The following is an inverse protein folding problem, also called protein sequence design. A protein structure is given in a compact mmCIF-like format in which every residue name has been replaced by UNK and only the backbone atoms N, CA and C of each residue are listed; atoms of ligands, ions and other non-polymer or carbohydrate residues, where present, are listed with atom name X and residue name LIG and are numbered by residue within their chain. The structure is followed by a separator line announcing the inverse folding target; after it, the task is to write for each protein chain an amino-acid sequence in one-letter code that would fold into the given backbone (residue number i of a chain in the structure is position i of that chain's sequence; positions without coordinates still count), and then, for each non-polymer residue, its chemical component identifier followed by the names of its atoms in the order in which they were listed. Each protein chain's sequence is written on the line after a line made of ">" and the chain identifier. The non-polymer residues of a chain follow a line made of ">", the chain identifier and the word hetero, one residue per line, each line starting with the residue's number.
data_IF_178509128910
#
_entry.id   IF_178509128910
#
_cell.length_a   1.000
_cell.length_b   1.000
_cell.length_c   1.000
_cell.angle_alpha   90.00
_cell.angle_beta   90.00
_cell.angle_gamma   90.00
#
_symmetry.space_group_name_H-M   'P 1'
#
loop_
_entity.id
_entity.type
_entity.pdbx_description
1 polymer ?
#
# COMPACT_ATOMS: atom_id res chain seq x y z
N UNK A 1 4.37 -11.75 7.35
CA UNK A 1 4.55 -9.53 7.53
C UNK A 1 5.38 -9.29 8.31
N UNK A 2 6.29 -8.07 7.91
CA UNK A 2 7.35 -7.79 8.65
C UNK A 2 7.16 -6.23 9.23
N UNK A 3 5.50 -5.86 8.78
CA UNK A 3 4.92 -4.32 9.42
C UNK A 3 3.55 -4.66 9.52
N UNK A 4 2.91 -5.85 9.95
CA UNK A 4 1.62 -5.94 10.29
C UNK A 4 1.28 -4.77 11.12
N UNK A 5 -0.20 -4.17 11.32
CA UNK A 5 -1.05 -2.97 11.86
C UNK A 5 -0.10 -1.75 12.03
N UNK A 6 1.19 -1.57 11.19
CA UNK A 6 1.82 -0.51 11.34
C UNK A 6 1.25 0.27 10.03
N UNK A 7 1.07 1.50 10.12
CA UNK A 7 0.53 2.47 8.98
C UNK A 7 2.04 2.67 8.49
N UNK A 8 2.04 2.78 7.02
CA UNK A 8 3.46 3.41 5.85
C UNK A 8 2.87 4.30 5.09
N UNK A 9 3.82 5.12 5.12
CA UNK A 9 3.70 6.36 4.07
C UNK A 9 3.79 6.15 2.61
N UNK A 10 3.10 6.78 1.92
CA UNK A 10 3.30 6.45 0.21
C UNK A 10 5.11 6.32 -0.08
N UNK A 11 5.22 7.43 0.57
CA UNK A 11 7.31 7.52 0.79
C UNK A 11 8.09 6.56 0.82
N UNK A 12 7.37 5.94 2.39
CA UNK A 12 8.39 4.33 3.05
C UNK A 12 7.85 3.21 2.25
N UNK A 13 7.03 3.12 1.88
CA UNK A 13 6.75 2.34 0.68
C UNK A 13 7.40 2.19 -0.93
N UNK A 14 7.05 3.23 -1.22
CA UNK A 14 7.78 3.07 -2.82
C UNK A 14 9.33 2.82 -2.29
N UNK A 15 9.88 3.80 -1.36
CA UNK A 15 11.57 3.87 -1.06
C UNK A 15 11.84 2.86 -0.73
N UNK A 16 11.06 1.69 -0.08
CA UNK A 16 11.70 0.35 0.47
C UNK A 16 11.60 -0.53 -0.54
N UNK A 17 10.55 0.09 -1.33
CA UNK A 17 10.15 -1.41 -2.59
C UNK A 17 11.12 -1.02 -4.28
N UNK A 18 11.23 0.25 -4.22
CA UNK A 18 12.02 0.87 -5.53
C UNK A 18 13.55 0.88 -4.97
N UNK A 19 13.83 1.14 -3.64
CA UNK A 19 15.04 2.01 -3.88
C UNK A 19 15.20 3.61 -4.01
N UNK A 20 14.13 4.31 -4.77
CA UNK A 20 14.30 5.34 -5.24
C UNK A 20 13.53 6.26 -4.44
N UNK A 21 13.82 7.87 -4.44
CA UNK A 21 13.23 8.64 -3.90
C UNK A 21 11.72 8.84 -4.60
N UNK A 22 10.79 8.70 -3.42
CA UNK A 22 9.59 9.24 -4.22
C UNK A 22 8.85 10.36 -4.59
N UNK A 23 8.90 10.49 -5.58
CA UNK A 23 8.34 11.59 -6.81
C UNK A 23 6.96 11.72 -6.49
N UNK A 24 6.90 12.88 -5.68
CA UNK A 24 5.28 13.46 -5.67
C UNK A 24 4.37 13.01 -6.85
N UNK A 25 3.14 12.82 -6.77
CA UNK A 25 2.29 12.46 -7.16
C UNK A 25 2.37 11.11 -8.16
N UNK A 26 3.37 10.64 -8.23
CA UNK A 26 3.58 9.01 -8.83
C UNK A 26 2.10 8.31 -8.06
N UNK A 27 1.61 7.85 -9.38
CA UNK A 27 0.48 6.96 -9.26
C UNK A 27 1.02 5.28 -9.14
N UNK A 28 2.20 4.56 -9.36
CA UNK A 28 2.64 4.10 -9.88
C UNK A 28 2.11 3.19 -8.57
N UNK A 29 2.75 3.31 -7.31
CA UNK A 29 2.29 2.16 -5.71
C UNK A 29 0.60 2.14 -6.20
N UNK A 30 -0.54 3.21 -6.18
CA UNK A 30 -1.85 2.91 -6.26
C UNK A 30 -1.80 1.52 -7.16
N UNK A 31 -1.16 1.46 -8.77
CA UNK A 31 -2.08 0.67 -9.01
C UNK A 31 -1.73 -1.09 -9.01
N UNK A 32 0.09 -0.94 -8.15
CA UNK A 32 0.41 -2.21 -7.09
C UNK A 32 -0.60 -2.47 -6.29
N UNK A 33 -0.81 -1.13 -5.54
CA UNK A 33 -1.62 -1.83 -4.32
C UNK A 33 -2.93 -2.14 -4.89
N UNK A 34 -3.55 -1.99 -6.03
CA UNK A 34 -4.55 -2.70 -6.74
C UNK A 34 -4.65 -3.83 -6.77
N UNK A 35 -3.47 -3.89 -8.06
CA UNK A 35 -3.34 -5.45 -8.14
C UNK A 35 -2.79 -6.70 -7.24
N UNK A 36 -2.10 -6.00 -6.32
CA UNK A 36 -2.21 -6.78 -4.75
C UNK A 36 -3.15 -7.05 -3.92
N UNK A 37 -4.51 -6.49 -3.91
CA UNK A 37 -5.53 -6.38 -3.69
C UNK A 37 -6.32 -7.53 -4.29
N UNK A 38 -6.44 -7.44 -5.83
CA UNK A 38 -6.83 -8.31 -6.15
C UNK A 38 -7.25 -9.88 -6.55
N UNK A 39 -5.42 -10.10 -5.79
CA UNK A 39 -4.72 -10.77 -5.71
C UNK A 39 -5.11 -11.70 -4.28
N UNK A 40 -5.13 -11.60 -3.15
CA UNK A 40 -4.86 -11.63 -1.85
C UNK A 40 -6.06 -11.09 -1.05
N UNK A 41 -6.96 -10.41 -1.65
CA UNK A 41 -8.60 -10.17 -0.75
C UNK A 41 -9.47 -10.78 -1.55
N UNK A 42 -10.29 -11.25 -0.36
CA UNK A 42 -11.80 -11.66 -1.02
C UNK A 42 -12.49 -10.85 -1.90
N UNK A 43 -12.27 -9.59 -1.77
CA UNK A 43 -13.25 -8.80 -2.21
C UNK A 43 -12.39 -7.15 -2.21
N UNK A 44 -11.60 -7.10 -3.25
CA UNK A 44 -11.04 -6.02 -3.98
C UNK A 44 -11.41 -4.64 -3.73
N UNK A 45 -13.05 -4.55 -3.55
CA UNK A 45 -13.72 -3.18 -3.24
C UNK A 45 -14.04 -2.94 -2.32
N UNK A 46 -14.00 -4.21 -1.20
CA UNK A 46 -14.15 -3.62 -0.12
C UNK A 46 -12.43 -4.96 1.04
N UNK A 47 -11.65 -4.19 0.85
CA UNK A 47 -10.45 -4.81 1.08
C UNK A 47 -10.14 -4.71 2.77
N UNK A 48 -9.93 -5.87 3.28
CA UNK A 48 -10.00 -5.87 4.44
C UNK A 48 -8.44 -6.28 5.21
N UNK A 49 -7.55 -6.84 4.29
CA UNK A 49 -6.08 -6.77 4.52
C UNK A 49 -5.21 -5.57 4.46
N UNK A 50 -5.40 -4.98 3.44
CA UNK A 50 -4.49 -3.56 2.91
C UNK A 50 -5.62 -2.41 2.77
N UNK A 51 -5.79 -1.83 4.21
CA UNK A 51 -6.65 -0.64 4.85
C UNK A 51 -5.69 0.72 3.65
N UNK A 52 -6.19 1.75 3.05
CA UNK A 52 -5.93 2.64 2.85
C UNK A 52 -6.33 3.72 3.93
N UNK A 53 -5.44 4.70 4.73
CA UNK A 53 -5.36 5.57 4.86
C UNK A 53 -5.32 7.23 4.41
N UNK A 54 -6.24 7.72 4.39
CA UNK A 54 -6.16 8.62 3.43
C UNK A 54 -5.66 9.84 3.72
N UNK A 55 -4.97 10.48 2.65
CA UNK A 55 -3.78 11.61 3.06
C UNK A 55 -2.38 11.03 3.82
N UNK A 56 -2.16 9.66 4.00
CA UNK A 56 -0.79 9.36 4.98
C UNK A 56 -0.67 8.00 3.77
N UNK A 57 -1.30 6.97 3.55
CA UNK A 57 -0.66 5.76 2.71
C UNK A 57 -1.61 4.58 3.29
N UNK A 58 -0.55 3.07 3.62
CA UNK A 58 -1.32 2.20 3.50
C UNK A 58 -0.88 1.45 4.90
N UNK A 59 -1.91 0.46 5.63
CA UNK A 59 -1.51 -0.42 6.67
C UNK A 59 -2.11 -1.68 6.24
N UNK A 60 -1.40 -2.60 6.94
CA UNK A 60 -1.60 -3.86 6.12
C UNK A 60 -2.18 -4.53 7.87
N UNK A 61 -3.31 -4.91 7.69
CA UNK A 61 -4.04 -5.81 8.52
C UNK A 61 -3.78 -7.33 8.63
N UNK A 62 -3.36 -8.15 9.73
CA UNK A 62 -3.55 -9.50 9.50
C UNK A 62 -4.48 -9.95 10.32
#
# INVERSE_FOLDING_TARGET
>A
MKNVNRTLTKEQIFEAVWNETYIEGDKSLMVHIRHLREKIERNPSNPQIIETIRGIGYRCKA
#
